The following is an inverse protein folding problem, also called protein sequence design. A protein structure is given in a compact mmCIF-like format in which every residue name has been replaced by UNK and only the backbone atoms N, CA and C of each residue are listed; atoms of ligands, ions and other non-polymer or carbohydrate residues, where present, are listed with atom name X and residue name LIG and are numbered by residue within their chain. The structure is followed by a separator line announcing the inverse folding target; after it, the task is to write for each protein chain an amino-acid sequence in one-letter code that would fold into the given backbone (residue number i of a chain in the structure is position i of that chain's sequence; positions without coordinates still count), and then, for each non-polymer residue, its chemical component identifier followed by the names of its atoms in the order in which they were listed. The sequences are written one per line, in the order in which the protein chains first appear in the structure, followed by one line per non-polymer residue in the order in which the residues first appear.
data_IF_270467838347
#
_entry.id   IF_270467838347
#
_cell.length_a   1.000
_cell.length_b   1.000
_cell.length_c   1.000
_cell.angle_alpha   90.00
_cell.angle_beta   90.00
_cell.angle_gamma   90.00
#
_symmetry.space_group_name_H-M   'P 1'
#
loop_
_entity.id
_entity.type
_entity.pdbx_description
1 polymer ?
#
# COMPACT_ATOMS: atom_id res chain seq x y z
N UNK A 1 47.40 -4.28 60.43
CA UNK A 1 47.28 -4.31 59.37
C UNK A 1 45.80 -4.55 59.15
N UNK A 2 45.34 -3.73 58.61
CA UNK A 2 43.22 -4.10 58.81
C UNK A 2 42.86 -3.98 57.44
N UNK A 3 42.21 -4.55 56.80
CA UNK A 3 42.00 -4.97 55.72
C UNK A 3 40.74 -4.52 55.52
N UNK A 4 40.67 -3.50 54.31
CA UNK A 4 39.52 -2.83 54.42
C UNK A 4 38.40 -3.53 52.92
N UNK A 5 37.42 -4.31 53.19
CA UNK A 5 36.43 -4.89 52.55
C UNK A 5 35.91 -3.86 51.89
N UNK A 6 35.40 -4.11 50.22
CA UNK A 6 35.18 -2.97 49.47
C UNK A 6 33.81 -3.63 49.32
N UNK A 7 32.84 -3.65 49.64
CA UNK A 7 31.50 -4.16 49.18
C UNK A 7 31.19 -3.45 47.42
N UNK A 8 31.07 -4.44 46.57
CA UNK A 8 30.64 -4.12 45.43
C UNK A 8 29.29 -4.20 45.36
N UNK A 9 28.39 -3.18 45.34
CA UNK A 9 26.85 -3.28 44.97
C UNK A 9 26.17 -3.30 43.14
N UNK A 10 25.87 -4.93 43.48
CA UNK A 10 25.37 -4.98 42.36
C UNK A 10 24.74 -4.65 41.78
N UNK A 11 24.62 -3.56 40.79
CA UNK A 11 23.51 -2.69 40.08
C UNK A 11 22.62 -3.81 39.07
N UNK A 12 21.44 -3.89 39.80
CA UNK A 12 20.31 -4.38 39.08
C UNK A 12 20.16 -4.34 37.76
N UNK A 13 20.44 -4.77 36.63
CA UNK A 13 20.00 -4.23 35.65
C UNK A 13 18.79 -4.74 34.94
N UNK A 14 17.86 -3.52 35.29
CA UNK A 14 16.27 -3.58 34.23
C UNK A 14 16.31 -5.03 33.61
N UNK A 15 15.53 -6.21 33.73
CA UNK A 15 14.82 -6.76 32.88
C UNK A 15 14.19 -5.87 32.11
N UNK A 16 14.30 -6.47 30.59
CA UNK A 16 13.32 -5.88 29.58
C UNK A 16 12.22 -6.37 29.95
N UNK A 17 11.42 -5.22 30.22
CA UNK A 17 9.75 -6.34 30.39
C UNK A 17 9.53 -6.00 28.37
N UNK A 18 9.33 -7.71 27.38
CA UNK A 18 9.04 -7.36 26.38
C UNK A 18 7.14 -7.43 26.71
N UNK A 19 7.31 -5.58 26.17
CA UNK A 19 5.61 -5.55 25.44
C UNK A 19 5.16 -6.79 25.16
N UNK A 20 4.14 -7.47 25.95
CA UNK A 20 3.19 -8.02 25.19
C UNK A 20 2.97 -7.66 24.03
N UNK A 21 2.99 -8.21 22.49
CA UNK A 21 3.38 -8.14 21.81
C UNK A 21 1.55 -8.30 21.56
N UNK A 22 0.62 -7.42 20.67
CA UNK A 22 -0.95 -7.25 20.75
C UNK A 22 -1.18 -8.41 19.81
N UNK A 23 -2.65 -9.20 19.92
CA UNK A 23 -2.83 -10.48 19.63
C UNK A 23 -2.71 -10.46 17.86
N UNK A 24 -2.39 -9.77 17.33
CA UNK A 24 -2.56 -9.15 15.88
C UNK A 24 -0.55 -8.63 15.76
N UNK A 25 0.21 -9.19 15.90
CA UNK A 25 1.78 -9.36 16.04
C UNK A 25 2.26 -7.89 15.81
N UNK A 26 1.63 -6.92 16.13
CA UNK A 26 2.24 -5.19 14.97
C UNK A 26 3.43 -4.85 17.10
N UNK A 27 4.48 -5.17 16.79
CA UNK A 27 5.16 -4.12 17.65
C UNK A 27 4.78 -2.83 17.95
N UNK A 28 3.82 -2.33 18.88
CA UNK A 28 3.78 -0.86 19.09
C UNK A 28 3.79 0.02 17.54
N UNK A 29 2.65 0.61 17.23
CA UNK A 29 3.13 0.69 15.92
C UNK A 29 3.98 2.68 16.21
N UNK A 30 5.05 2.38 15.68
CA UNK A 30 5.87 3.73 15.48
C UNK A 30 5.14 4.70 14.71
N UNK A 31 4.05 5.09 14.31
CA UNK A 31 4.03 6.52 13.95
C UNK A 31 3.79 5.77 12.37
N UNK A 32 3.47 4.50 11.89
CA UNK A 32 2.50 4.78 10.49
C UNK A 32 0.69 4.39 10.62
N UNK A 33 0.19 3.95 12.09
CA UNK A 33 -1.35 4.44 12.51
C UNK A 33 -0.59 4.78 13.72
N UNK A 34 -1.61 5.71 14.36
CA UNK A 34 -2.23 6.07 15.50
C UNK A 34 -2.24 4.77 16.41
N UNK A 35 -1.77 4.81 17.58
CA UNK A 35 -2.31 3.70 18.69
C UNK A 35 -3.97 3.65 18.26
N UNK A 36 -4.85 2.69 18.32
CA UNK A 36 -6.08 2.26 18.53
C UNK A 36 -5.95 2.67 19.80
N UNK A 37 -6.80 4.34 20.30
CA UNK A 37 -7.10 4.38 21.31
C UNK A 37 -7.28 3.48 22.28
N UNK A 38 -6.84 3.14 23.02
CA UNK A 38 -7.10 1.72 24.04
C UNK A 38 -8.23 1.43 24.65
N UNK A 39 -8.54 0.43 24.30
CA UNK A 39 -9.36 -0.11 25.23
C UNK A 39 -10.84 -0.28 25.16
N UNK A 40 -11.43 0.29 24.32
CA UNK A 40 -12.70 1.02 24.45
C UNK A 40 -13.36 1.04 23.07
N UNK A 41 -14.19 0.48 22.60
CA UNK A 41 -15.22 0.54 21.55
C UNK A 41 -14.94 1.29 20.47
N UNK A 42 -13.60 1.50 19.64
CA UNK A 42 -13.77 2.81 18.40
C UNK A 42 -14.93 2.10 17.66
N UNK A 43 -15.46 3.23 17.02
CA UNK A 43 -16.23 3.60 16.16
C UNK A 43 -15.53 3.18 14.95
N UNK A 44 -16.72 2.78 13.96
CA UNK A 44 -16.16 2.50 12.72
C UNK A 44 -16.02 3.33 11.89
N UNK A 45 -16.28 4.94 12.08
CA UNK A 45 -15.81 5.79 11.65
C UNK A 45 -14.22 6.36 12.07
N UNK A 46 -13.40 5.41 13.03
CA UNK A 46 -12.07 6.05 13.20
C UNK A 46 -11.27 5.64 11.99
N UNK A 47 -12.02 4.30 10.96
CA UNK A 47 -11.34 4.19 10.01
C UNK A 47 -11.05 4.78 8.45
N UNK A 48 -11.77 6.00 8.80
CA UNK A 48 -11.60 6.46 7.53
C UNK A 48 -10.48 7.62 7.82
N UNK A 49 -9.85 8.22 8.63
CA UNK A 49 -8.73 9.02 9.13
C UNK A 49 -7.72 8.17 8.54
N UNK A 50 -7.22 6.95 8.90
CA UNK A 50 -5.96 5.87 8.18
C UNK A 50 -6.75 5.56 6.46
N UNK A 51 -7.84 5.69 6.52
CA UNK A 51 -8.43 5.76 5.01
C UNK A 51 -7.31 6.43 4.42
N UNK A 52 -7.78 8.17 4.88
CA UNK A 52 -6.85 9.25 4.22
C UNK A 52 -5.66 9.01 4.13
N UNK A 53 -4.96 8.88 4.81
CA UNK A 53 -3.72 8.56 5.04
C UNK A 53 -2.86 7.85 4.09
N UNK A 54 -3.37 6.71 3.86
CA UNK A 54 -3.39 5.58 2.80
C UNK A 54 -3.14 6.17 1.74
N UNK A 55 -4.37 6.64 1.36
CA UNK A 55 -4.83 7.16 -0.06
C UNK A 55 -3.49 8.37 -0.62
N UNK A 56 -3.28 9.48 0.24
CA UNK A 56 -2.20 10.11 0.31
C UNK A 56 -0.96 9.72 0.23
N UNK A 57 -0.50 9.00 1.08
CA UNK A 57 0.81 8.42 0.92
C UNK A 57 1.49 7.15 0.29
N UNK A 58 0.11 6.12 -0.42
CA UNK A 58 0.30 5.52 -1.10
C UNK A 58 -0.33 5.74 -2.19
N UNK A 59 -1.02 5.40 -2.36
CA UNK A 59 -2.26 5.28 -3.78
C UNK A 59 -2.05 6.38 -4.65
N UNK A 60 -2.22 7.75 -4.47
CA UNK A 60 -2.12 8.38 -5.36
C UNK A 60 -0.71 8.87 -5.79
N UNK A 61 0.78 8.68 -5.02
CA UNK A 61 2.05 8.37 -5.39
C UNK A 61 1.98 7.48 -6.14
N UNK A 62 1.51 5.98 -6.05
CA UNK A 62 1.47 5.27 -6.74
C UNK A 62 0.65 4.97 -8.33
N UNK A 63 -0.03 5.61 -8.00
CA UNK A 63 -0.50 5.94 -9.94
C UNK A 63 0.47 6.62 -10.70
N UNK A 64 0.82 7.90 -9.27
CA UNK A 64 1.12 8.89 -10.50
C UNK A 64 2.23 8.32 -10.96
N UNK A 65 3.36 7.68 -10.03
CA UNK A 65 4.71 6.98 -9.88
C UNK A 65 4.51 6.15 -11.03
N UNK A 66 3.76 5.31 -11.52
CA UNK A 66 3.57 4.27 -12.86
C UNK A 66 3.43 5.07 -13.90
N UNK A 67 2.32 6.16 -13.96
CA UNK A 67 2.41 6.41 -15.33
C UNK A 67 3.10 7.71 -15.65
N UNK A 68 4.16 8.33 -14.49
CA UNK A 68 5.65 8.75 -15.12
C UNK A 68 6.17 8.15 -15.88
N UNK A 69 6.56 6.82 -15.13
CA UNK A 69 7.20 5.84 -15.67
C UNK A 69 6.88 5.23 -17.12
N UNK A 70 5.33 5.15 -17.14
CA UNK A 70 4.92 4.69 -18.55
C UNK A 70 5.36 5.43 -19.35
N UNK A 71 5.78 6.87 -19.07
CA UNK A 71 6.24 8.21 -19.97
C UNK A 71 7.32 8.43 -20.32
N UNK A 72 7.73 8.04 -19.46
CA UNK A 72 9.58 8.25 -19.55
C UNK A 72 10.51 7.04 -20.54
N UNK A 73 9.73 5.24 -20.32
CA UNK A 73 10.14 4.40 -20.64
C UNK A 73 10.29 4.42 -22.12
N UNK A 74 9.56 4.45 -22.69
CA UNK A 74 9.69 4.44 -24.24
C UNK A 74 9.77 3.06 -25.19
N UNK A 75 9.18 2.25 -24.20
CA UNK A 75 9.17 0.82 -24.48
C UNK A 75 7.93 0.53 -24.84
N UNK A 76 7.40 -0.43 -25.60
CA UNK A 76 6.05 -1.05 -26.52
C UNK A 76 5.23 -1.30 -25.04
N UNK A 77 4.46 -0.76 -24.93
CA UNK A 77 3.27 -1.27 -23.73
C UNK A 77 3.12 -2.71 -23.55
N UNK A 78 3.36 -3.60 -24.56
CA UNK A 78 3.18 -4.77 -24.60
C UNK A 78 4.49 -5.57 -24.01
N UNK A 79 5.40 -4.92 -23.97
CA UNK A 79 7.15 -5.57 -24.00
C UNK A 79 7.29 -5.98 -21.92
N UNK A 80 7.97 -6.81 -21.94
CA UNK A 80 8.46 -6.99 -20.60
C UNK A 80 9.04 -5.72 -19.97
N UNK A 81 9.86 -4.95 -20.63
CA UNK A 81 10.67 -3.71 -20.03
C UNK A 81 9.28 -2.46 -19.70
N UNK A 82 8.22 -2.91 -20.73
CA UNK A 82 7.21 -1.58 -20.22
C UNK A 82 6.68 -2.22 -19.03
N UNK A 83 6.17 -3.12 -18.59
CA UNK A 83 5.84 -3.52 -17.10
C UNK A 83 6.42 -3.74 -16.46
N UNK A 84 7.65 -4.11 -16.25
CA UNK A 84 8.84 -3.85 -14.94
C UNK A 84 8.67 -1.99 -14.87
N UNK A 85 9.41 -1.66 -15.56
CA UNK A 85 9.74 0.02 -15.80
C UNK A 85 8.20 0.64 -14.99
N UNK A 86 7.44 0.50 -15.28
CA UNK A 86 5.98 0.32 -14.77
C UNK A 86 5.38 0.16 -13.60
N UNK A 87 5.68 -1.22 -12.96
CA UNK A 87 5.96 -1.90 -11.62
C UNK A 87 7.11 -0.87 -10.75
N UNK A 88 8.05 -0.67 -11.00
CA UNK A 88 9.00 -0.14 -10.32
C UNK A 88 8.94 1.01 -10.32
N UNK A 89 8.06 2.00 -11.37
CA UNK A 89 7.46 3.52 -10.81
C UNK A 89 6.84 3.77 -9.96
N UNK A 90 5.57 2.40 -9.62
CA UNK A 90 4.68 2.34 -8.82
C UNK A 90 5.26 1.85 -7.25
N UNK A 91 6.13 1.48 -7.07
CA UNK A 91 6.54 0.97 -6.19
C UNK A 91 7.66 1.95 -5.31
N UNK A 92 8.25 2.88 -6.37
CA UNK A 92 8.79 4.25 -5.70
C UNK A 92 8.11 5.01 -5.53
N UNK A 93 6.53 5.26 -6.07
CA UNK A 93 5.91 5.97 -5.44
C UNK A 93 5.42 5.92 -4.44
N UNK A 94 5.02 4.43 -4.15
CA UNK A 94 4.53 3.98 -2.36
C UNK A 94 6.12 4.22 -1.50
N UNK A 95 7.05 3.82 -1.85
CA UNK A 95 7.91 3.74 -0.90
C UNK A 95 8.19 5.47 -1.08
N UNK A 96 8.47 6.21 -1.41
CA UNK A 96 8.38 7.47 -1.42
C UNK A 96 7.82 8.60 -1.18
N UNK A 97 6.25 8.12 -1.51
CA UNK A 97 5.07 9.07 -0.74
C UNK A 97 4.99 8.57 0.39
N UNK A 98 5.06 6.84 0.85
CA UNK A 98 5.02 7.09 2.27
C UNK A 98 5.98 7.82 3.49
N UNK A 99 7.24 7.65 2.99
CA UNK A 99 8.54 7.94 3.60
C UNK A 99 7.97 9.73 3.99
N UNK A 100 7.75 10.19 2.95
CA UNK A 100 7.85 11.78 2.62
C UNK A 100 6.75 12.21 3.61
N UNK A 101 5.43 11.30 3.36
CA UNK A 101 4.35 11.95 3.96
C UNK A 101 4.25 11.64 5.82
N UNK A 102 5.26 10.64 6.40
CA UNK A 102 5.34 10.30 7.60
C UNK A 102 6.69 11.31 7.90
N UNK A 103 7.44 11.88 7.60
CA UNK A 103 7.85 12.70 7.41
C UNK A 103 7.54 14.12 7.41
N UNK A 104 6.33 14.42 6.90
CA UNK A 104 5.68 16.03 6.73
C UNK A 104 4.53 15.62 7.87
N UNK A 105 3.96 14.59 8.23
CA UNK A 105 3.19 14.37 9.55
C UNK A 105 3.98 14.69 11.27
N UNK A 106 5.38 13.93 10.99
CA UNK A 106 6.86 14.21 12.21
C UNK A 106 6.20 15.57 12.50
N UNK A 107 6.80 15.99 11.31
CA UNK A 107 7.27 17.73 11.73
C UNK A 107 5.68 18.84 11.77
N UNK A 108 4.68 18.37 11.58
CA UNK A 108 3.10 19.04 11.90
C UNK A 108 2.55 18.45 13.31
N UNK A 109 2.76 17.77 13.65
CA UNK A 109 2.72 16.74 14.80
C UNK A 109 3.39 17.06 16.03
N UNK A 110 4.85 17.32 15.34
CA UNK A 110 6.14 17.96 16.50
C UNK A 110 5.84 16.24 17.32
N UNK A 111 6.11 15.56 16.61
CA UNK A 111 6.03 14.00 16.78
C UNK A 111 7.42 13.24 16.33
N UNK A 112 7.94 12.54 16.93
CA UNK A 112 9.10 12.07 16.03
C UNK A 112 8.63 10.67 15.54
N UNK A 113 9.48 10.37 14.31
CA UNK A 113 8.76 9.50 13.28
C UNK A 113 10.07 8.43 13.51
N UNK A 114 9.71 6.93 13.76
CA UNK A 114 10.83 5.78 14.15
C UNK A 114 10.74 5.59 11.75
N UNK A 115 11.91 6.34 11.64
CA UNK A 115 12.16 6.35 10.11
C UNK A 115 12.64 4.71 9.74
N UNK A 116 13.04 3.93 10.58
CA UNK A 116 13.13 2.93 10.69
C UNK A 116 11.91 1.85 10.36
N UNK A 117 10.93 1.48 11.27
CA UNK A 117 9.82 0.81 10.76
C UNK A 117 9.17 1.41 9.74
N UNK A 118 9.35 2.85 9.41
CA UNK A 118 8.63 3.50 8.23
C UNK A 118 9.25 3.02 7.00
N UNK A 119 10.24 2.61 7.04
CA UNK A 119 11.37 2.65 5.49
C UNK A 119 10.99 0.66 5.74
N UNK A 120 10.91 0.42 6.40
CA UNK A 120 10.63 -1.51 6.34
C UNK A 120 9.41 -1.55 6.31
N UNK A 121 8.07 -0.96 6.52
CA UNK A 121 6.87 -0.84 6.24
C UNK A 121 6.70 -0.65 4.48
N UNK A 122 7.51 0.73 4.27
CA UNK A 122 6.91 1.03 3.15
C UNK A 122 8.38 -0.04 1.93
N UNK A 123 8.79 -1.00 2.04
CA UNK A 123 9.56 -1.88 1.70
C UNK A 123 8.83 -2.93 1.45
N UNK A 124 8.15 -3.01 2.06
CA UNK A 124 7.00 -4.37 2.68
C UNK A 124 6.03 -4.32 1.46
N UNK A 125 5.59 -3.18 1.32
CA UNK A 125 3.81 -2.86 0.41
C UNK A 125 4.82 -2.63 -1.06
N UNK A 126 6.10 -1.81 -1.27
CA UNK A 126 6.81 -1.30 -2.41
C UNK A 126 6.53 -2.17 -2.94
N UNK A 127 7.21 -3.91 -2.51
CA UNK A 127 7.43 -5.31 -2.94
C UNK A 127 5.89 -5.66 -3.58
N UNK A 128 4.86 -5.34 -2.58
CA UNK A 128 3.57 -6.06 -3.34
C UNK A 128 2.70 -5.40 -4.48
N UNK A 129 3.46 -3.81 -4.67
CA UNK A 129 2.99 -2.99 -5.82
C UNK A 129 4.04 -3.38 -6.94
N UNK A 130 4.74 -3.47 -6.75
CA UNK A 130 5.90 -4.22 -8.02
C UNK A 130 5.44 -4.82 -8.07
N UNK A 131 4.95 -6.41 -7.69
CA UNK A 131 3.88 -7.90 -8.48
C UNK A 131 2.49 -6.98 -9.13
N UNK A 132 2.08 -6.42 -8.50
CA UNK A 132 1.05 -5.37 -8.87
C UNK A 132 1.17 -4.66 -10.23
N UNK A 133 1.49 -3.84 -10.27
CA UNK A 133 2.27 -2.75 -11.39
C UNK A 133 2.83 -3.68 -12.28
N UNK A 134 3.70 -4.66 -12.36
CA UNK A 134 4.14 -5.22 -13.48
C UNK A 134 2.97 -6.17 -14.11
N UNK A 135 1.82 -6.57 -13.54
CA UNK A 135 1.23 -7.60 -14.05
C UNK A 135 0.33 -6.65 -14.58
N UNK A 136 -0.11 -5.01 -14.30
CA UNK A 136 -1.73 -4.68 -15.19
C UNK A 136 -1.19 -4.73 -16.40
N UNK A 137 -0.16 -3.79 -17.06
CA UNK A 137 -0.52 -3.88 -18.32
C UNK A 137 -0.51 -5.23 -19.49
N UNK A 138 0.33 -6.19 -19.13
CA UNK A 138 0.08 -7.67 -19.25
C UNK A 138 -1.67 -7.85 -19.32
N UNK A 139 -2.09 -8.31 -18.16
CA UNK A 139 -3.29 -8.74 -17.65
C UNK A 139 -4.24 -7.70 -18.45
N UNK A 140 -4.33 -6.26 -18.87
CA UNK A 140 -5.26 -5.18 -19.20
C UNK A 140 -5.08 -5.84 -21.10
N UNK A 141 -3.86 -5.72 -21.25
CA UNK A 141 -3.68 -6.16 -22.75
C UNK A 141 -4.11 -7.82 -23.39
N UNK A 142 -3.89 -8.84 -22.05
CA UNK A 142 -4.55 -9.59 -22.21
C UNK A 142 -5.93 -9.84 -22.75
N UNK A 143 -6.99 -9.38 -21.46
CA UNK A 143 -8.22 -9.37 -21.50
C UNK A 143 -8.58 -8.39 -22.56
N UNK A 144 -7.99 -7.58 -23.48
CA UNK A 144 -8.67 -6.44 -24.31
C UNK A 144 -8.35 -7.39 -25.60
N UNK A 145 -7.15 -8.28 -25.69
CA UNK A 145 -7.26 -9.01 -27.06
C UNK A 145 -8.02 -9.92 -26.94
N UNK A 146 -8.95 -10.26 -25.96
CA UNK A 146 -9.79 -11.24 -26.00
C UNK A 146 -11.25 -10.29 -26.46
N UNK A 147 -11.58 -9.07 -26.98
CA UNK A 147 -12.01 -8.43 -27.08
C UNK A 147 -13.43 -7.94 -26.13
N UNK A 148 -12.90 -8.42 -24.84
CA UNK A 148 -13.71 -8.65 -23.97
C UNK A 148 -14.44 -6.52 -23.70
N UNK A 149 -15.33 -6.08 -22.79
CA UNK A 149 -15.97 -5.24 -22.91
C UNK A 149 -15.37 -4.59 -21.74
N UNK A 150 -15.24 -3.09 -21.53
CA UNK A 150 -14.86 -3.01 -20.58
C UNK A 150 -14.80 -3.58 -19.04
N UNK A 151 -16.40 -3.28 -18.54
CA UNK A 151 -16.59 -3.82 -16.97
C UNK A 151 -15.68 -5.41 -16.59
N UNK A 152 -15.74 -5.99 -18.12
CA UNK A 152 -14.98 -7.78 -18.10
C UNK A 152 -13.71 -7.68 -17.77
N UNK A 153 -12.80 -6.53 -18.41
CA UNK A 153 -11.26 -5.98 -18.26
C UNK A 153 -11.40 -5.37 -17.19
N UNK A 154 -12.02 -4.43 -16.30
CA UNK A 154 -12.05 -4.11 -15.30
C UNK A 154 -12.02 -5.09 -14.20
N UNK A 155 -12.92 -5.86 -13.79
CA UNK A 155 -13.21 -6.92 -13.13
C UNK A 155 -12.36 -8.11 -13.23
N UNK A 156 -11.44 -8.14 -14.18
CA UNK A 156 -10.25 -8.82 -14.56
C UNK A 156 -9.37 -8.48 -13.81
N UNK A 157 -8.44 -7.20 -14.08
CA UNK A 157 -7.90 -6.75 -13.94
C UNK A 157 -7.58 -6.37 -11.95
N UNK A 158 -9.18 -6.18 -11.44
CA UNK A 158 -9.54 -6.46 -10.28
C UNK A 158 -8.70 -7.52 -10.03
N UNK A 159 -9.43 -8.98 -10.43
CA UNK A 159 -8.94 -9.82 -9.60
C UNK A 159 -7.58 -10.57 -9.56
N UNK A 160 -7.18 -9.77 -10.90
CA UNK A 160 -5.15 -10.50 -10.92
C UNK A 160 -4.84 -9.94 -10.50
N UNK A 161 -4.51 -8.55 -10.25
CA UNK A 161 -3.30 -7.56 -9.22
C UNK A 161 -4.16 -7.23 -8.08
N UNK A 162 -5.35 -8.10 -7.29
CA UNK A 162 -5.33 -8.82 -6.42
C UNK A 162 -4.58 -9.92 -5.59
N UNK A 163 -4.26 -10.67 -6.64
CA UNK A 163 -3.49 -11.89 -6.49
C UNK A 163 -2.49 -11.58 -6.41
N UNK A 164 -1.84 -10.86 -7.63
CA UNK A 164 -0.18 -10.71 -7.59
C UNK A 164 0.45 -9.71 -6.43
N UNK A 165 -0.65 -8.45 -5.90
CA UNK A 165 0.03 -7.98 -4.87
C UNK A 165 -0.03 -8.51 -3.56
N UNK A 166 -0.87 -9.57 -3.58
CA UNK A 166 -1.09 -10.19 -2.67
C UNK A 166 0.10 -11.26 -2.51
N UNK A 167 0.35 -11.90 -3.62
CA UNK A 167 2.09 -12.78 -3.88
C UNK A 167 3.24 -12.21 -3.09
N UNK A 168 3.06 -11.02 -3.45
CA UNK A 168 4.34 -9.84 -3.54
C UNK A 168 4.66 -9.59 -2.17
N UNK A 169 3.00 -9.35 -1.00
CA UNK A 169 3.40 -9.33 0.03
C UNK A 169 3.75 -10.47 0.91
N UNK A 170 3.49 -11.51 0.36
CA UNK A 170 4.05 -12.96 0.75
C UNK A 170 4.86 -13.28 0.89
N UNK A 171 5.88 -12.96 -0.52
CA UNK A 171 7.05 -12.95 -0.72
C UNK A 171 7.92 -12.18 0.05
N UNK A 172 7.63 -10.74 0.40
CA UNK A 172 8.57 -10.03 0.85
C UNK A 172 8.14 -9.95 2.39
N UNK A 173 7.20 -11.02 3.17
CA UNK A 173 7.07 -10.71 4.90
C UNK A 173 8.27 -12.56 4.83
N UNK A 174 7.85 -13.37 3.79
CA UNK A 174 9.14 -14.73 3.92
C UNK A 174 10.84 -14.07 3.87
N UNK A 175 10.79 -12.58 3.23
CA UNK A 175 12.12 -12.57 2.57
C UNK A 175 12.69 -11.20 3.80
N UNK A 176 11.85 -10.67 4.32
CA UNK A 176 12.21 -9.42 5.02
C UNK A 176 12.17 -10.00 6.82
N UNK A 177 11.07 -11.03 7.24
CA UNK A 177 10.48 -11.00 8.34
C UNK A 177 12.44 -11.04 9.30
N UNK A 178 13.13 -11.98 8.54
CA UNK A 178 13.92 -12.20 9.43
C UNK A 178 15.18 -11.25 9.30
N UNK A 179 14.95 -10.05 9.32
CA UNK A 179 15.74 -8.79 9.51
C UNK A 179 15.28 -7.62 9.53
N UNK A 180 14.12 -7.57 9.30
CA UNK A 180 13.51 -5.95 10.20
C UNK A 180 12.41 -6.43 10.59
N UNK A 181 12.49 -5.94 11.62
CA UNK A 181 12.03 -6.07 13.22
C UNK A 181 10.14 -5.52 12.98
N UNK A 182 10.15 -4.60 12.03
CA UNK A 182 8.46 -4.53 11.46
C UNK A 182 8.22 -5.18 10.58
N UNK A 183 8.69 -6.76 9.93
CA UNK A 183 8.07 -6.94 8.78
C UNK A 183 7.29 -8.28 9.83
N UNK A 184 5.88 -8.52 10.01
CA UNK A 184 5.96 -9.88 10.77
C UNK A 184 6.44 -10.98 9.80
N UNK A 185 6.57 -12.23 10.28
CA UNK A 185 6.59 -13.66 9.80
C UNK A 185 5.50 -13.72 8.96
N UNK A 186 5.11 -14.76 7.61
CA UNK A 186 4.28 -15.13 7.40
C UNK A 186 3.49 -15.85 8.21
N UNK A 187 2.34 -15.58 8.89
CA UNK A 187 0.96 -16.46 9.58
C UNK A 187 -0.10 -16.33 8.60
N UNK A 188 -0.91 -17.23 9.33
CA UNK A 188 -2.56 -17.24 8.80
C UNK A 188 -3.68 -16.11 9.21
N UNK A 189 -3.31 -15.35 10.10
CA UNK A 189 -4.07 -14.22 10.77
C UNK A 189 -3.61 -12.97 10.06
N UNK A 190 -2.21 -12.68 10.12
CA UNK A 190 -2.24 -12.12 8.78
C UNK A 190 -1.94 -12.29 7.42
N UNK A 191 -2.06 -13.15 6.74
CA UNK A 191 -2.36 -13.92 5.82
C UNK A 191 -4.24 -13.26 5.79
N UNK A 192 -4.80 -13.07 6.29
CA UNK A 192 -6.12 -12.43 6.07
C UNK A 192 -6.30 -11.28 5.81
N UNK A 193 -5.51 -10.50 6.93
CA UNK A 193 -5.49 -9.09 6.58
C UNK A 193 -4.42 -8.31 5.38
N UNK A 194 -3.73 -9.54 5.08
CA UNK A 194 -2.72 -8.89 3.36
C UNK A 194 -3.82 -9.41 2.83
N UNK A 195 -4.53 -10.09 2.57
CA UNK A 195 -5.40 -10.46 1.59
C UNK A 195 -6.86 -9.57 1.27
N UNK A 196 -7.43 -9.21 2.61
CA UNK A 196 -7.94 -7.70 2.63
C UNK A 196 -7.48 -6.97 2.46
N UNK A 197 -6.14 -6.18 2.56
CA UNK A 197 -5.57 -4.96 1.80
C UNK A 197 -5.63 -5.06 0.59
N UNK A 198 -5.40 -6.39 -0.16
CA UNK A 198 -4.69 -6.58 -1.46
C UNK A 198 -6.32 -7.12 -2.71
N UNK A 199 -7.68 -7.07 -1.82
CA UNK A 199 -8.66 -6.53 -2.31
C UNK A 199 -9.07 -5.54 -3.03
N UNK A 200 -8.45 -4.50 -2.01
CA UNK A 200 -8.61 -2.93 -1.66
C UNK A 200 -8.07 -2.09 -2.43
N UNK A 201 -6.51 -2.77 -2.87
CA UNK A 201 -5.24 -2.75 -4.43
C UNK A 201 -5.91 -2.97 -5.20
N UNK A 202 -6.85 -4.09 -5.85
CA UNK A 202 -7.31 -4.55 -7.06
C UNK A 202 -8.18 -3.88 -7.23
N UNK A 203 -8.71 -3.22 -6.65
CA UNK A 203 -10.05 -2.01 -6.65
C UNK A 203 -9.19 -0.68 -7.05
N UNK A 204 -8.13 -0.38 -6.65
CA UNK A 204 -7.26 0.53 -7.22
C UNK A 204 -6.62 0.41 -8.43
N UNK A 205 -6.14 -0.40 -8.97
CA UNK A 205 -5.70 -0.69 -9.88
C UNK A 205 -6.76 -1.52 -11.49
N UNK A 206 -7.80 -1.64 -10.59
CA UNK A 206 -9.26 -1.97 -11.57
C UNK A 206 -9.84 -0.44 -12.07
N UNK A 207 -9.96 0.58 -11.18
CA UNK A 207 -9.82 2.18 -11.24
C UNK A 207 -9.18 2.56 -12.36
N UNK A 208 -7.77 2.37 -12.23
CA UNK A 208 -6.73 2.53 -13.38
C UNK A 208 -6.86 2.46 -14.53
N UNK A 209 -8.20 1.49 -14.94
CA UNK A 209 -8.47 0.81 -16.36
C UNK A 209 -8.98 1.87 -16.67
N UNK A 210 -9.71 2.53 -16.31
CA UNK A 210 -10.64 3.67 -16.47
C UNK A 210 -9.64 4.78 -16.91
N UNK A 211 -8.36 4.78 -17.15
CA UNK A 211 -7.52 6.06 -17.57
C UNK A 211 -7.36 5.59 -19.43
N UNK A 212 -7.72 4.33 -19.53
CA UNK A 212 -7.56 4.02 -20.74
C UNK A 212 -8.57 4.50 -21.73
N UNK A 213 -8.01 5.11 -23.34
CA UNK A 213 -8.96 5.63 -23.72
C UNK A 213 -9.21 4.73 -24.93
N UNK A 214 -8.87 3.30 -24.76
CA UNK A 214 -9.15 3.03 -25.57
C UNK A 214 -10.82 2.18 -25.97
N UNK A 215 -11.08 2.74 -24.62
CA UNK A 215 -12.53 2.58 -24.46
C UNK A 215 -13.57 3.54 -24.22
N UNK A 216 -14.61 3.81 -25.07
CA UNK A 216 -15.30 5.05 -25.27
C UNK A 216 -16.24 4.98 -24.20
N UNK A 217 -16.91 6.67 -24.07
CA UNK A 217 -17.20 7.38 -22.49
C UNK A 217 -18.60 6.24 -22.68
N UNK A 218 -19.40 5.99 -23.59
CA UNK A 218 -20.71 4.96 -23.56
C UNK A 218 -20.31 3.08 -22.87
N UNK A 219 -19.00 3.23 -22.94
CA UNK A 219 -18.52 1.62 -22.23
C UNK A 219 -17.60 2.28 -20.84
N UNK A 220 -17.11 2.99 -21.09
CA UNK A 220 -16.10 3.42 -19.72
C UNK A 220 -16.86 4.24 -18.97
N UNK A 221 -17.61 3.92 -18.07
CA UNK A 221 -18.11 4.75 -17.11
C UNK A 221 -17.21 5.50 -16.42
N UNK A 222 -15.84 5.78 -15.94
CA UNK A 222 -14.95 6.39 -15.10
C UNK A 222 -14.41 7.41 -16.15
N UNK A 223 -14.16 7.18 -17.83
CA UNK A 223 -13.32 8.10 -18.47
C UNK A 223 -14.10 9.68 -18.44
N UNK A 224 -15.39 10.37 -17.55
CA UNK A 224 -15.36 11.64 -17.69
C UNK A 224 -14.53 11.82 -16.40
N UNK A 225 -14.25 11.35 -15.59
CA UNK A 225 -13.47 11.39 -14.12
C UNK A 225 -11.82 11.24 -14.30
N UNK A 226 -11.88 10.64 -14.70
CA UNK A 226 -10.08 10.09 -14.60
C UNK A 226 -9.32 9.56 -15.62
N UNK A 227 -10.52 9.55 -16.91
CA UNK A 227 -9.55 8.96 -18.21
C UNK A 227 -8.69 10.16 -18.70
N UNK A 228 -7.37 9.84 -19.49
CA UNK A 228 -6.42 10.48 -20.01
C UNK A 228 -6.92 10.43 -21.36
N UNK A 229 -6.44 11.87 -21.89
CA UNK A 229 -6.55 12.04 -23.15
C UNK A 229 -5.38 12.28 -24.32
N UNK A 230 -5.35 11.67 -25.48
CA UNK A 230 -4.13 12.08 -26.14
C UNK A 230 -3.32 13.51 -26.00
N UNK A 231 -4.52 14.74 -25.69
CA UNK A 231 -3.83 15.57 -25.76
C UNK A 231 -3.25 16.23 -24.19
N UNK A 232 -3.56 15.45 -23.36
CA UNK A 232 -3.40 15.44 -22.15
C UNK A 232 -1.55 15.94 -21.56
N UNK A 233 -1.06 16.74 -20.86
CA UNK A 233 0.08 16.89 -20.57
C UNK A 233 0.73 15.57 -19.87
N UNK A 234 2.16 15.20 -20.04
CA UNK A 234 2.66 13.94 -19.17
C UNK A 234 2.05 14.10 -17.41
N UNK A 235 1.95 15.56 -17.31
CA UNK A 235 2.05 15.75 -15.83
C UNK A 235 0.44 15.53 -15.68
N UNK A 236 -0.83 15.91 -16.62
CA UNK A 236 -1.97 15.93 -15.88
C UNK A 236 -2.29 14.58 -15.84
N UNK A 237 -1.81 13.77 -16.97
CA UNK A 237 -1.76 11.89 -17.16
C UNK A 237 -1.76 11.54 -15.74
N UNK A 238 -0.02 12.37 -15.04
CA UNK A 238 0.10 10.96 -13.84
C UNK A 238 -0.61 11.82 -12.67
N UNK A 239 -1.29 12.93 -12.57
CA UNK A 239 -2.22 13.30 -11.44
C UNK A 239 -3.67 12.78 -11.67
N UNK A 240 -4.26 12.30 -12.84
CA UNK A 240 -5.28 11.57 -12.93
C UNK A 240 -5.22 10.28 -12.89
N UNK A 241 -4.10 9.99 -13.12
CA UNK A 241 -3.48 8.06 -12.99
C UNK A 241 -3.51 7.71 -11.10
N UNK A 242 -2.92 8.97 -10.55
CA UNK A 242 -2.94 8.96 -9.11
C UNK A 242 -3.76 8.98 -8.78
N UNK A 243 -5.49 9.79 -9.18
CA UNK A 243 -6.09 10.25 -8.83
C UNK A 243 -7.35 9.01 -8.95
N UNK A 244 -7.03 8.41 -10.20
CA UNK A 244 -8.08 6.99 -10.09
C UNK A 244 -7.49 5.74 -9.08
N UNK A 245 -6.37 5.61 -8.84
CA UNK A 245 -5.93 4.62 -7.90
C UNK A 245 -6.42 5.35 -6.71
N UNK A 246 -6.26 6.11 -5.99
CA UNK A 246 -6.88 6.59 -5.22
C UNK A 246 -8.35 6.31 -5.15
N UNK A 247 -9.05 6.99 -5.94
CA UNK A 247 -10.85 6.89 -6.00
C UNK A 247 -11.09 5.04 -5.70
N UNK A 248 -10.16 4.36 -6.49
CA UNK A 248 -10.88 2.79 -6.37
C UNK A 248 -10.45 2.29 -5.06
N UNK A 249 -9.19 2.92 -4.50
CA UNK A 249 -8.64 2.39 -3.64
C UNK A 249 -10.36 3.01 -2.40
N UNK A 250 -10.19 4.14 -2.22
CA UNK A 250 -11.35 4.73 -1.06
C UNK A 250 -12.64 4.03 -1.20
N UNK A 251 -13.24 3.49 -2.22
CA UNK A 251 -14.60 3.16 -2.67
C UNK A 251 -14.27 1.87 -2.13
N UNK A 252 -13.68 1.06 -2.26
CA UNK A 252 -13.18 -0.14 -2.02
C UNK A 252 -13.07 -0.15 -0.24
N UNK A 253 -12.16 0.61 0.06
CA UNK A 253 -11.99 0.85 1.78
C UNK A 253 -13.36 1.24 2.58
N UNK A 254 -13.88 2.46 1.72
CA UNK A 254 -15.03 3.03 2.75
C UNK A 254 -16.20 1.58 2.81
N UNK A 255 -16.46 0.51 1.67
CA UNK A 255 -17.19 -0.23 2.55
C UNK A 255 -16.61 -1.35 3.02
N UNK A 256 -15.40 -1.45 3.22
CA UNK A 256 -14.55 -2.19 4.39
C UNK A 256 -14.71 -1.98 5.97
N UNK A 257 -14.92 -0.23 5.67
CA UNK A 257 -14.68 0.79 6.15
C UNK A 257 -15.92 0.13 7.09
N UNK A 258 -17.29 0.60 6.62
CA UNK A 258 -18.88 0.06 6.96
C UNK A 258 -19.02 -1.38 7.11
N UNK A 259 -18.91 -2.56 6.38
CA UNK A 259 -19.46 -3.78 6.16
C UNK A 259 -18.79 -4.87 7.32
N UNK A 260 -16.99 -4.04 7.23
CA UNK A 260 -16.22 -5.43 8.37
C UNK A 260 -16.84 -4.92 10.14
N UNK A 261 -16.66 -5.68 10.83
CA UNK A 261 -17.02 -5.58 12.16
C UNK A 261 -15.38 -4.74 12.40
N UNK A 262 -15.53 -4.27 13.85
CA UNK A 262 -14.22 -3.67 14.41
C UNK A 262 -13.31 -4.87 14.77
N UNK A 263 -11.78 -4.17 14.60
CA UNK A 263 -10.73 -5.09 14.86
C UNK A 263 -10.53 -6.27 14.12
N UNK A 264 -11.70 -6.24 12.84
CA UNK A 264 -11.74 -7.21 11.68
C UNK A 264 -11.47 -7.51 10.15
N UNK A 265 -11.31 -5.47 9.92
CA UNK A 265 -10.54 -4.83 8.67
C UNK A 265 -8.98 -4.78 9.14
N UNK A 266 -8.40 -4.79 8.02
CA UNK A 266 -7.00 -4.93 7.92
C UNK A 266 -6.47 -3.33 8.22
N UNK A 267 -7.34 -2.36 8.04
CA UNK A 267 -6.85 -0.93 8.22
C UNK A 267 -6.90 -0.61 10.07
N UNK A 268 -7.69 -1.54 10.83
CA UNK A 268 -7.41 -2.11 12.23
C UNK A 268 -6.88 -1.78 12.81
#
# INVERSE_FOLDING_TARGET
MTTSGRSTANVAVPSKQSAKLSPWGVSHPTTALAPPRGGATGSKLDRFGPTVDVILSKLFPAGFAWQLASSITKADPSSASFALTTGLGEATGVLGGHILYSIIQGAMTKTSVDMDSTIQTAALLATGTICSGCSWQPVVNALQSMDLPFYAVFAGTWIACTFAFNFGLRVARNLYSASMDAVEEPTFDNGKSDFHLSLTIGAATAFFVATDSAYKPAENFLLNVVGISDTDSVIKACLLAGLSTALGFGVAQTLFNILFPVGKCWID
#
